data_IF_521379194862
#
_entry.id   IF_521379194862
#
_cell.length_a   1.000
_cell.length_b   1.000
_cell.length_c   1.000
_cell.angle_alpha   90.00
_cell.angle_beta   90.00
_cell.angle_gamma   90.00
#
_symmetry.space_group_name_H-M   'P 1'
#
loop_
_entity.id
_entity.type
_entity.pdbx_description
1 polymer ?
#
# COMPACT_ATOMS: atom_id res chain seq x y z
N UNK A 1 -13.11 -23.96 -3.29
CA UNK A 1 -11.83 -22.42 -3.09
C UNK A 1 -11.35 -23.12 -4.25
N UNK A 2 -11.54 -22.60 -5.70
CA UNK A 2 -9.85 -22.85 -6.48
C UNK A 2 -8.95 -21.95 -6.85
N UNK A 3 -8.14 -22.30 -6.23
CA UNK A 3 -6.72 -21.54 -6.06
C UNK A 3 -6.67 -21.33 -7.58
N UNK A 4 -5.07 -20.76 -7.98
CA UNK A 4 -4.95 -21.06 -9.27
C UNK A 4 -4.19 -22.21 -9.61
N UNK A 5 -4.77 -22.62 -11.43
CA UNK A 5 -3.61 -23.73 -11.59
C UNK A 5 -2.11 -23.95 -11.17
N UNK A 6 -1.92 -25.00 -11.60
CA UNK A 6 -0.64 -25.54 -11.13
C UNK A 6 0.40 -24.92 -11.81
N UNK A 7 0.12 -25.17 -12.98
CA UNK A 7 1.03 -24.51 -14.15
C UNK A 7 0.76 -22.91 -14.50
N UNK A 8 -0.23 -22.17 -13.88
CA UNK A 8 0.52 -20.95 -13.99
C UNK A 8 1.12 -20.60 -12.69
N UNK A 9 0.86 -21.04 -11.87
CA UNK A 9 1.72 -21.18 -10.15
C UNK A 9 3.31 -21.53 -10.83
N UNK A 10 3.73 -22.25 -11.85
CA UNK A 10 4.90 -22.58 -12.11
C UNK A 10 5.36 -21.36 -13.09
N UNK A 11 4.55 -21.19 -13.92
CA UNK A 11 4.86 -19.73 -14.69
C UNK A 11 4.96 -18.68 -13.83
N UNK A 12 4.43 -18.46 -12.80
CA UNK A 12 4.82 -17.32 -12.06
C UNK A 12 5.81 -17.44 -11.40
N UNK A 13 6.35 -18.67 -10.58
CA UNK A 13 7.21 -18.58 -10.23
C UNK A 13 8.61 -18.52 -10.72
N UNK A 14 8.54 -19.11 -11.98
CA UNK A 14 9.60 -19.10 -13.74
C UNK A 14 9.74 -17.43 -13.64
N UNK A 15 9.08 -16.38 -13.58
CA UNK A 15 8.74 -15.16 -14.24
C UNK A 15 9.71 -14.29 -12.81
N UNK A 16 9.42 -14.93 -11.56
CA UNK A 16 9.97 -14.22 -10.62
C UNK A 16 11.34 -14.72 -9.74
N UNK A 17 11.36 -16.39 -10.46
CA UNK A 17 13.29 -16.57 -10.35
C UNK A 17 14.14 -15.67 -11.14
N UNK A 18 13.81 -15.93 -12.65
CA UNK A 18 13.88 -15.51 -13.87
C UNK A 18 14.14 -13.49 -13.50
N UNK A 19 13.62 -12.66 -13.03
CA UNK A 19 13.56 -11.57 -12.55
C UNK A 19 14.18 -11.45 -11.28
N UNK A 20 14.97 -12.31 -10.97
CA UNK A 20 15.91 -12.01 -9.86
C UNK A 20 15.43 -11.32 -8.56
N UNK A 21 16.60 -10.16 -7.87
CA UNK A 21 16.16 -9.08 -7.27
C UNK A 21 15.31 -8.14 -7.66
N UNK A 22 15.70 -8.28 -8.89
CA UNK A 22 14.64 -7.05 -10.02
C UNK A 22 13.48 -7.00 -9.55
N UNK A 23 12.89 -8.11 -9.08
CA UNK A 23 11.46 -7.97 -7.93
C UNK A 23 11.31 -7.35 -6.67
N UNK A 24 12.85 -8.11 -5.90
CA UNK A 24 12.60 -7.72 -4.84
C UNK A 24 12.12 -6.09 -4.82
N UNK A 25 10.97 -5.84 -3.70
CA UNK A 25 10.50 -4.30 -3.60
C UNK A 25 9.88 -3.86 -4.47
N UNK A 26 9.32 -4.46 -5.68
CA UNK A 26 8.74 -3.87 -6.48
C UNK A 26 7.05 -4.63 -6.17
N UNK A 27 6.32 -4.39 -5.01
CA UNK A 27 5.35 -4.99 -4.86
C UNK A 27 4.41 -5.07 -6.09
N UNK A 28 3.85 -4.20 -6.80
CA UNK A 28 2.83 -3.80 -7.81
C UNK A 28 3.55 -4.63 -9.09
N UNK A 29 4.41 -5.02 -9.32
CA UNK A 29 5.06 -5.61 -10.20
C UNK A 29 4.60 -6.89 -10.32
N UNK A 30 4.40 -7.23 -9.07
CA UNK A 30 4.36 -8.99 -9.30
C UNK A 30 2.79 -9.03 -9.39
N UNK A 31 1.74 -8.22 -9.00
CA UNK A 31 0.94 -8.09 -9.39
C UNK A 31 0.38 -8.77 -10.96
N UNK A 32 0.83 -7.35 -11.49
CA UNK A 32 1.18 -7.41 -12.93
C UNK A 32 1.81 -8.45 -13.38
N UNK A 33 2.48 -9.21 -12.82
CA UNK A 33 3.06 -10.75 -13.79
C UNK A 33 1.94 -11.18 -13.54
N UNK A 34 1.19 -11.38 -12.26
CA UNK A 34 0.54 -12.83 -11.94
C UNK A 34 -1.27 -12.57 -13.19
N UNK A 35 -1.18 -11.36 -13.23
CA UNK A 35 -2.52 -10.52 -14.08
C UNK A 35 -1.70 -11.48 -15.48
N UNK A 36 -1.03 -10.89 -15.75
CA UNK A 36 -0.08 -11.23 -17.61
C UNK A 36 -0.31 -12.88 -17.92
N UNK A 37 0.45 -13.40 -16.70
CA UNK A 37 0.11 -15.35 -16.42
C UNK A 37 -1.00 -15.78 -16.79
N UNK A 38 -2.12 -14.66 -16.02
CA UNK A 38 -3.19 -15.59 -17.03
C UNK A 38 -4.32 -14.58 -17.59
N UNK A 39 -3.34 -13.77 -18.54
CA UNK A 39 -3.61 -13.28 -20.14
C UNK A 39 -4.75 -12.05 -19.65
N UNK A 40 -4.66 -11.28 -18.06
CA UNK A 40 -5.73 -10.63 -17.56
C UNK A 40 -4.83 -8.99 -17.92
N UNK A 41 -5.76 -7.84 -18.03
CA UNK A 41 -5.28 -6.51 -18.30
C UNK A 41 -4.45 -5.93 -16.83
N UNK A 42 -3.32 -5.45 -17.12
CA UNK A 42 -2.46 -4.58 -16.30
C UNK A 42 -3.17 -3.72 -15.24
N UNK A 43 -3.01 -3.54 -14.19
CA UNK A 43 -3.32 -2.22 -13.46
C UNK A 43 -3.30 -0.76 -14.08
N UNK A 44 -4.07 0.04 -14.48
CA UNK A 44 -4.13 1.40 -14.56
C UNK A 44 -3.38 2.04 -14.25
N UNK A 45 -2.09 2.65 -14.06
CA UNK A 45 -1.13 3.36 -13.15
C UNK A 45 -1.41 4.54 -12.90
N UNK A 46 -2.35 4.98 -13.74
CA UNK A 46 -3.03 6.45 -13.07
C UNK A 46 -3.93 6.65 -12.75
N UNK A 47 -4.92 5.71 -11.78
CA UNK A 47 -5.88 5.53 -11.49
C UNK A 47 -5.56 4.80 -9.83
N UNK A 48 -6.64 4.91 -9.02
CA UNK A 48 -6.75 4.33 -7.40
C UNK A 48 -7.22 3.34 -8.10
N UNK A 49 -7.35 2.10 -6.86
CA UNK A 49 -6.30 1.77 -6.41
C UNK A 49 -4.67 1.95 -6.16
N UNK A 50 -4.42 1.92 -7.56
CA UNK A 50 -2.91 1.36 -8.02
C UNK A 50 -2.42 2.53 -7.69
N UNK A 51 -2.28 3.88 -7.57
CA UNK A 51 -1.82 5.26 -7.17
C UNK A 51 -1.78 5.33 -5.67
N UNK A 52 -2.50 4.81 -4.88
CA UNK A 52 -2.94 4.76 -3.27
C UNK A 52 -1.91 3.43 -2.70
N UNK A 53 -2.11 2.81 -3.71
CA UNK A 53 -1.30 1.28 -3.04
C UNK A 53 0.20 1.69 -3.32
N UNK A 54 0.83 2.47 -4.19
CA UNK A 54 2.21 2.62 -4.47
C UNK A 54 2.67 3.66 -4.00
N UNK A 55 1.83 4.81 -3.83
CA UNK A 55 2.05 5.45 -2.40
C UNK A 55 2.15 5.24 -1.39
N UNK A 56 1.57 4.26 -0.44
CA UNK A 56 1.43 3.38 0.66
C UNK A 56 2.84 2.69 0.28
N UNK A 57 3.51 1.69 -0.43
CA UNK A 57 4.43 1.14 -0.66
C UNK A 57 5.80 2.06 -0.02
N UNK A 58 5.79 3.35 -1.21
CA UNK A 58 6.58 4.72 -0.83
C UNK A 58 6.80 5.15 0.26
N UNK A 59 5.54 5.13 1.01
CA UNK A 59 5.32 5.51 2.65
C UNK A 59 5.94 4.42 3.61
N UNK A 60 5.97 2.96 3.22
CA UNK A 60 6.13 2.09 4.27
C UNK A 60 7.85 2.14 3.98
N UNK A 61 8.35 2.02 2.25
CA UNK A 61 9.42 1.69 2.30
C UNK A 61 10.59 2.68 3.42
N UNK A 62 10.29 4.89 3.05
CA UNK A 62 10.71 5.29 3.89
C UNK A 62 10.69 5.03 5.40
N UNK A 63 9.50 4.22 6.17
CA UNK A 63 9.21 4.15 7.45
C UNK A 63 10.07 3.04 8.19
N UNK A 64 9.94 1.92 6.85
CA UNK A 64 11.62 0.85 6.92
C UNK A 64 12.59 0.82 7.05
N UNK A 65 13.19 1.62 6.09
CA UNK A 65 14.60 2.05 5.83
C UNK A 65 14.80 3.94 6.15
N UNK A 66 14.42 4.18 6.99
CA UNK A 66 14.82 5.64 7.42
C UNK A 66 15.97 5.54 7.47
N UNK A 67 16.98 6.80 6.81
CA UNK A 67 18.52 6.75 6.64
C UNK A 67 18.31 8.64 7.88
N UNK A 68 18.72 8.63 8.98
CA UNK A 68 19.13 9.40 10.06
C UNK A 68 19.79 10.72 9.26
N UNK A 69 20.26 10.60 8.41
CA UNK A 69 21.39 11.57 7.92
C UNK A 69 20.85 12.58 6.58
N UNK A 70 19.31 12.30 6.14
CA UNK A 70 18.87 12.52 4.59
C UNK A 70 18.08 13.52 5.02
N UNK A 71 17.94 13.65 5.81
CA UNK A 71 16.62 15.02 6.03
C UNK A 71 17.01 16.33 6.96
N UNK A 72 17.41 17.11 6.40
CA UNK A 72 17.11 17.97 7.59
C UNK A 72 15.87 18.60 8.37
N UNK A 73 15.68 18.93 9.43
CA UNK A 73 14.43 18.93 10.51
C UNK A 73 13.59 20.00 10.03
N UNK A 74 14.49 21.14 8.77
CA UNK A 74 13.32 22.14 9.03
C UNK A 74 12.42 21.88 6.93
N UNK A 75 13.01 20.91 6.13
CA UNK A 75 12.53 20.88 5.29
C UNK A 75 11.05 19.65 5.41
N UNK A 76 10.43 20.57 3.92
CA UNK A 76 9.63 19.85 3.95
C UNK A 76 9.41 18.66 2.97
N UNK A 77 9.31 17.11 3.47
CA UNK A 77 9.56 15.81 3.10
C UNK A 77 8.83 15.35 1.88
N UNK A 78 9.45 15.00 0.86
CA UNK A 78 8.60 14.88 -0.53
C UNK A 78 7.18 14.50 -0.88
N UNK A 79 7.40 13.30 0.22
CA UNK A 79 6.03 12.50 0.62
C UNK A 79 4.93 13.06 1.02
N UNK A 80 5.08 14.70 1.64
CA UNK A 80 4.04 15.37 2.32
C UNK A 80 3.48 16.15 1.01
N UNK A 81 3.73 16.61 0.35
CA UNK A 81 2.71 16.45 -1.08
C UNK A 81 1.88 15.53 -1.31
N UNK A 82 2.56 14.28 -1.36
CA UNK A 82 1.83 13.39 -2.11
C UNK A 82 0.60 12.88 -1.17
N UNK A 83 0.64 13.07 0.42
CA UNK A 83 0.08 12.30 1.34
C UNK A 83 -1.08 13.29 1.95
N UNK A 84 -0.33 14.72 1.86
CA UNK A 84 -2.21 15.95 2.74
C UNK A 84 -2.79 15.55 2.25
N UNK A 85 -2.96 15.66 1.10
CA UNK A 85 -4.75 15.61 0.46
C UNK A 85 -5.29 14.18 0.21
N UNK A 86 -4.89 12.87 0.82
CA UNK A 86 -5.12 11.48 0.93
C UNK A 86 -5.99 11.09 2.51
N UNK A 87 -5.68 11.63 3.26
CA UNK A 87 -6.23 11.17 4.91
C UNK A 87 -5.94 12.69 5.45
N UNK A 88 -6.89 12.94 6.67
CA UNK A 88 -6.90 13.87 7.71
C UNK A 88 -5.59 13.60 8.44
N UNK A 89 -5.11 14.70 8.83
CA UNK A 89 -3.86 15.27 9.14
C UNK A 89 -4.23 14.75 10.52
N UNK A 90 -3.11 14.82 11.90
CA UNK A 90 -3.06 14.47 12.99
C UNK A 90 -3.13 15.38 13.63
N UNK A 91 -3.78 16.06 14.66
CA UNK A 91 -4.00 17.27 15.04
C UNK A 91 -3.21 17.36 16.24
N UNK A 92 -3.21 15.97 17.05
CA UNK A 92 -2.27 16.29 18.17
C UNK A 92 -0.79 16.68 17.81
N UNK A 93 -0.36 16.65 16.82
CA UNK A 93 1.23 16.75 16.59
C UNK A 93 1.11 17.85 15.65
N UNK A 94 0.22 18.48 15.32
CA UNK A 94 0.01 19.64 14.99
C UNK A 94 1.05 20.81 15.49
N UNK A 95 2.32 21.29 14.66
CA UNK A 95 3.09 22.25 15.09
C UNK A 95 2.86 23.20 14.00
N UNK A 96 3.09 25.27 14.29
CA UNK A 96 3.26 25.96 12.95
C UNK A 96 4.50 25.87 12.46
N UNK A 97 5.28 25.55 13.26
CA UNK A 97 7.17 25.67 13.14
C UNK A 97 7.85 24.34 12.72
N UNK A 98 7.04 23.34 12.53
CA UNK A 98 7.49 21.71 12.34
C UNK A 98 6.86 21.45 11.00
N UNK A 99 7.67 20.46 10.11
CA UNK A 99 7.26 20.27 8.59
C UNK A 99 6.30 19.28 9.81
N UNK A 100 5.13 18.74 8.50
CA UNK A 100 4.04 18.60 7.97
C UNK A 100 4.66 16.59 8.46
N UNK A 101 5.21 15.85 7.37
CA UNK A 101 5.61 15.03 7.60
C UNK A 101 7.39 14.66 8.66
N UNK A 102 7.32 13.44 9.28
CA UNK A 102 6.37 12.66 9.44
C UNK A 102 5.34 12.98 10.45
N UNK A 103 5.28 14.05 11.51
CA UNK A 103 4.85 13.67 13.18
C UNK A 103 3.15 14.18 12.76
N UNK A 104 2.74 14.99 11.71
CA UNK A 104 1.37 15.46 11.54
C UNK A 104 0.99 14.13 10.56
N UNK A 105 1.29 13.74 9.83
CA UNK A 105 1.02 12.64 8.74
C UNK A 105 0.92 11.53 9.34
N UNK A 106 1.69 10.88 10.66
CA UNK A 106 1.38 9.37 10.99
C UNK A 106 0.47 9.33 11.87
N UNK A 107 -0.67 9.40 12.27
CA UNK A 107 -1.79 9.09 12.92
C UNK A 107 -2.98 8.31 12.54
N UNK A 108 -3.37 8.11 12.87
CA UNK A 108 -4.88 7.33 12.78
C UNK A 108 -5.37 7.67 11.39
N UNK A 109 -5.44 8.73 10.84
CA UNK A 109 -6.26 8.72 9.40
C UNK A 109 -5.44 8.10 8.40
N UNK A 110 -3.45 8.20 8.53
CA UNK A 110 -2.84 7.33 7.53
C UNK A 110 -2.86 6.10 7.88
N UNK A 111 -3.50 5.42 8.70
CA UNK A 111 -3.54 4.31 9.58
C UNK A 111 -4.64 3.41 8.86
N UNK A 112 -5.50 4.04 8.88
CA UNK A 112 -6.87 4.28 8.16
C UNK A 112 -6.75 4.11 6.80
N UNK A 113 -6.10 4.96 6.13
CA UNK A 113 -5.88 5.05 4.31
C UNK A 113 -4.95 4.03 3.98
N UNK A 114 -4.04 3.99 4.96
CA UNK A 114 -3.23 2.96 4.53
C UNK A 114 -3.74 1.45 4.34
N UNK A 115 -4.84 0.94 5.56
CA UNK A 115 -5.64 -0.06 5.42
C UNK A 115 -6.47 -0.36 4.11
N UNK A 116 -7.05 1.09 4.14
CA UNK A 116 -8.24 1.24 2.78
C UNK A 116 -7.56 0.59 1.36
N UNK A 117 -6.37 1.62 1.32
CA UNK A 117 -5.55 1.41 0.19
C UNK A 117 -5.30 -0.28 -0.07
N UNK A 118 -4.43 -0.77 0.69
CA UNK A 118 -4.24 -2.27 0.34
C UNK A 118 -5.49 -3.02 0.53
N UNK A 119 -6.80 -3.26 1.22
CA UNK A 119 -7.79 -3.81 1.10
C UNK A 119 -8.21 -3.75 -0.65
N UNK A 120 -8.68 -2.04 -0.77
CA UNK A 120 -8.88 -1.50 -2.46
C UNK A 120 -8.11 -2.64 -3.47
N UNK A 121 -6.86 -2.07 -3.56
CA UNK A 121 -5.90 -3.09 -4.41
C UNK A 121 -6.04 -4.64 -4.63
N UNK A 122 -5.83 -5.11 -3.33
CA UNK A 122 -6.22 -6.69 -3.33
C UNK A 122 -7.70 -7.21 -3.66
N UNK A 123 -8.57 -6.42 -3.19
CA UNK A 123 -10.40 -6.54 -3.79
C UNK A 123 -10.28 -6.86 -5.15
N UNK A 124 -9.73 -5.58 -5.81
CA UNK A 124 -9.81 -5.57 -7.03
C UNK A 124 -8.87 -6.54 -7.85
N UNK A 125 -7.64 -6.96 -7.39
CA UNK A 125 -6.74 -7.94 -7.59
C UNK A 125 -7.80 -9.36 -7.91
N UNK A 126 -8.56 -9.34 -6.88
CA UNK A 126 -9.43 -10.76 -6.96
C UNK A 126 -10.53 -10.81 -7.18
N UNK A 127 -10.81 -9.32 -7.63
CA UNK A 127 -12.14 -9.56 -9.01
C UNK A 127 -11.68 -10.01 -10.43
N UNK A 128 -10.36 -9.31 -10.20
CA UNK A 128 -10.00 -9.97 -11.78
C UNK A 128 -9.29 -11.62 -11.70
N UNK A 129 -9.13 -11.64 -11.03
CA UNK A 129 -8.15 -12.76 -10.79
C UNK A 129 -9.52 -14.54 -10.16
N UNK A 130 -10.49 -13.99 -10.45
CA UNK A 130 -11.58 -14.55 -9.51
C UNK A 130 -10.69 -15.70 -8.68
N UNK A 131 -10.04 -15.10 -7.96
CA UNK A 131 -9.62 -16.42 -6.83
C UNK A 131 -10.08 -15.18 -5.74
N UNK A 132 -10.50 -15.92 -4.53
CA UNK A 132 -10.54 -14.88 -3.20
C UNK A 132 -9.07 -15.32 -2.23
N UNK A 133 -8.65 -14.24 -1.58
CA UNK A 133 -7.37 -14.15 -0.74
C UNK A 133 -7.93 -14.76 0.28
N UNK A 134 -7.13 -15.10 1.20
CA UNK A 134 -7.23 -15.61 2.65
C UNK A 134 -7.39 -14.33 3.80
N UNK A 135 -7.39 -13.30 3.11
CA UNK A 135 -7.29 -11.92 4.08
C UNK A 135 -8.63 -11.11 3.71
N UNK A 136 -9.52 -11.48 2.56
CA UNK A 136 -10.74 -11.01 2.01
C UNK A 136 -12.11 -11.27 3.30
N UNK A 137 -11.77 -11.96 4.07
CA UNK A 137 -12.72 -12.27 5.33
C UNK A 137 -12.65 -11.56 6.12
N UNK A 138 -11.57 -10.28 6.46
CA UNK A 138 -12.08 -9.62 7.52
C UNK A 138 -13.10 -8.89 7.47
N UNK A 139 -13.76 -9.05 9.09
CA UNK A 139 -15.51 -8.53 8.97
C UNK A 139 -14.83 -6.72 8.60
N UNK A 140 -16.08 -6.36 7.98
CA UNK A 140 -15.76 -4.32 7.44
C UNK A 140 -16.10 -3.69 8.87
N UNK A 141 -15.92 -4.16 10.15
CA UNK A 141 -15.57 -3.26 11.59
C UNK A 141 -14.41 -3.43 12.22
N UNK A 142 -13.25 -4.50 11.40
CA UNK A 142 -12.60 -4.23 11.53
C UNK A 142 -11.41 -3.34 12.09
N UNK A 143 -12.12 -2.37 11.27
CA UNK A 143 -11.29 -0.85 12.50
C UNK A 143 -12.74 -0.24 12.95
N UNK A 144 -12.17 -0.18 14.63
CA UNK A 144 -13.23 0.26 15.57
C UNK A 144 -13.53 1.78 15.18
N UNK A 145 -14.81 1.67 15.00
CA UNK A 145 -15.06 3.35 15.28
C UNK A 145 -14.41 4.08 16.26
N UNK A 146 -13.94 5.10 15.97
CA UNK A 146 -13.02 5.45 17.33
C UNK A 146 -13.29 6.57 18.28
N UNK A 147 -15.13 5.82 18.51
CA UNK A 147 -15.81 6.13 19.87
C UNK A 147 -15.31 5.01 21.03
N UNK A 148 -14.37 3.80 20.48
CA UNK A 148 -13.87 3.28 21.57
C UNK A 148 -12.43 3.71 22.28
N UNK A 149 -12.59 5.14 23.05
CA UNK A 149 -11.84 5.45 24.30
C UNK A 149 -10.99 4.93 24.57
N UNK A 150 -9.55 4.67 24.19
CA UNK A 150 -8.68 4.34 25.38
C UNK A 150 -8.08 5.00 26.81
N UNK A 151 -9.85 4.97 28.06
CA UNK A 151 -9.06 5.11 29.50
C UNK A 151 -8.01 3.60 29.73
#
# INVERSE_FOLDING_TARGET
MTGLPDHEVRALAAVWHISGSGLQGRVLDKYDSALAVRGQPAFVRGEDPYQSAKLLIELRNYLVHYKVHSTSLDEEHELSAKLKNRFDSNTRREDPNHPWFPDQALGAGCARWAWESATALTSQFEAVMGVALAYSTQPEDFWPDGSGGLL
#
